data_IF_082109577442
#
_entry.id   IF_082109577442
#
_cell.length_a   1.000
_cell.length_b   1.000
_cell.length_c   1.000
_cell.angle_alpha   90.00
_cell.angle_beta   90.00
_cell.angle_gamma   90.00
#
_symmetry.space_group_name_H-M   'P 1'
#
loop_
_entity.id
_entity.type
_entity.pdbx_description
1 polymer ?
#
# COMPACT_ATOMS: atom_id res chain seq x y z
N UNK A 1 -99.87 -22.25 -10.38
CA UNK A 1 -100.15 -20.73 -11.62
C UNK A 1 -98.64 -20.63 -12.49
N UNK A 2 -98.44 -20.78 -13.43
CA UNK A 2 -97.26 -20.34 -14.34
C UNK A 2 -97.82 -18.94 -14.79
N UNK A 3 -96.75 -18.05 -14.33
CA UNK A 3 -96.64 -16.67 -14.51
C UNK A 3 -95.81 -16.74 -15.85
N UNK A 4 -96.88 -16.29 -16.99
CA UNK A 4 -96.17 -16.36 -18.55
C UNK A 4 -95.69 -14.65 -18.27
N UNK A 5 -94.24 -14.68 -18.38
CA UNK A 5 -93.17 -14.24 -18.71
C UNK A 5 -93.75 -13.26 -20.83
N UNK A 6 -93.87 -11.89 -20.37
CA UNK A 6 -94.32 -11.09 -21.64
C UNK A 6 -92.81 -10.92 -22.64
N UNK A 7 -93.48 -11.03 -23.74
CA UNK A 7 -91.94 -11.32 -24.84
C UNK A 7 -91.33 -9.65 -24.00
N UNK A 8 -91.58 -8.95 -24.04
CA UNK A 8 -91.09 -7.34 -23.33
C UNK A 8 -89.90 -7.61 -22.42
N UNK A 9 -90.25 -8.41 -21.71
CA UNK A 9 -89.81 -8.89 -20.13
C UNK A 9 -88.43 -9.34 -20.78
N UNK A 10 -88.40 -10.18 -21.12
CA UNK A 10 -87.74 -11.18 -22.16
C UNK A 10 -86.68 -10.26 -22.86
N UNK A 11 -86.99 -9.38 -23.34
CA UNK A 11 -85.92 -8.87 -24.21
C UNK A 11 -85.17 -7.55 -23.53
N UNK A 12 -85.52 -7.52 -22.17
CA UNK A 12 -85.61 -6.27 -21.08
C UNK A 12 -84.22 -7.20 -20.61
N UNK A 13 -84.66 -8.52 -20.43
CA UNK A 13 -83.22 -8.74 -19.80
C UNK A 13 -82.17 -9.57 -20.29
N UNK A 14 -82.11 -9.88 -21.66
CA UNK A 14 -81.26 -9.57 -22.59
C UNK A 14 -80.71 -8.54 -22.46
N UNK A 15 -81.00 -7.77 -22.96
CA UNK A 15 -80.25 -6.42 -23.06
C UNK A 15 -79.19 -6.55 -21.86
N UNK A 16 -79.85 -6.71 -20.73
CA UNK A 16 -78.93 -6.59 -19.10
C UNK A 16 -78.07 -7.58 -19.04
N UNK A 17 -78.48 -9.00 -19.49
CA UNK A 17 -77.20 -9.63 -19.58
C UNK A 17 -76.25 -9.60 -20.26
N UNK A 18 -76.26 -9.03 -21.48
CA UNK A 18 -75.51 -8.17 -22.38
C UNK A 18 -75.19 -7.50 -21.80
N UNK A 19 -75.68 -6.32 -21.48
CA UNK A 19 -74.67 -4.86 -20.51
C UNK A 19 -73.54 -6.03 -19.63
N UNK A 20 -74.20 -6.59 -18.92
CA UNK A 20 -73.20 -7.09 -17.67
C UNK A 20 -71.98 -8.18 -18.29
N UNK A 21 -72.57 -9.25 -19.26
CA UNK A 21 -71.22 -9.64 -19.92
C UNK A 21 -70.49 -8.77 -20.57
N UNK A 22 -70.54 -7.65 -21.30
CA UNK A 22 -69.97 -6.59 -21.66
C UNK A 22 -68.90 -5.87 -20.64
N UNK A 23 -69.49 -5.41 -19.65
CA UNK A 23 -68.94 -5.09 -18.12
C UNK A 23 -68.28 -6.34 -17.58
N UNK A 24 -68.64 -7.31 -18.01
CA UNK A 24 -67.34 -8.29 -17.10
C UNK A 24 -66.09 -8.78 -18.19
N UNK A 25 -66.04 -8.87 -19.32
CA UNK A 25 -65.16 -8.78 -20.28
C UNK A 25 -64.05 -7.72 -20.41
N UNK A 26 -64.31 -6.24 -20.08
CA UNK A 26 -64.19 -5.00 -19.99
C UNK A 26 -63.08 -5.40 -17.95
N UNK A 27 -63.90 -5.55 -17.50
CA UNK A 27 -63.27 -5.94 -15.99
C UNK A 27 -62.17 -7.30 -16.13
N UNK A 28 -62.02 -7.84 -16.88
CA UNK A 28 -61.04 -9.26 -17.18
C UNK A 28 -59.91 -8.42 -18.33
N UNK A 29 -59.98 -7.36 -18.65
CA UNK A 29 -58.87 -7.26 -19.54
C UNK A 29 -58.43 -5.98 -18.92
N UNK A 30 -59.28 -5.20 -17.71
CA UNK A 30 -58.56 -4.63 -16.85
C UNK A 30 -57.69 -5.54 -15.66
N UNK A 31 -58.31 -6.61 -14.91
CA UNK A 31 -57.71 -7.34 -13.93
C UNK A 31 -56.30 -7.63 -15.15
N UNK A 32 -55.98 -8.36 -16.09
CA UNK A 32 -54.95 -8.62 -16.65
C UNK A 32 -53.65 -7.48 -16.88
N UNK A 33 -54.25 -6.05 -17.26
CA UNK A 33 -53.47 -4.97 -16.88
C UNK A 33 -52.84 -4.89 -15.63
N UNK A 34 -53.64 -4.73 -14.85
CA UNK A 34 -53.83 -4.94 -13.45
C UNK A 34 -52.21 -5.49 -13.17
N UNK A 35 -52.48 -6.88 -13.41
CA UNK A 35 -51.56 -8.29 -13.12
C UNK A 35 -50.27 -7.98 -13.43
N UNK A 36 -50.09 -7.41 -15.06
CA UNK A 36 -48.96 -7.41 -15.65
C UNK A 36 -48.43 -6.00 -14.89
N UNK A 37 -48.98 -4.91 -14.85
CA UNK A 37 -48.21 -3.95 -14.06
C UNK A 37 -47.55 -4.09 -12.62
N UNK A 38 -48.36 -5.37 -11.44
CA UNK A 38 -47.76 -5.84 -10.80
C UNK A 38 -46.96 -6.27 -10.97
N UNK A 39 -46.76 -7.11 -11.92
CA UNK A 39 -45.43 -7.86 -11.75
C UNK A 39 -44.14 -7.02 -12.30
N UNK A 40 -44.57 -5.78 -13.27
CA UNK A 40 -43.54 -4.91 -14.00
C UNK A 40 -42.83 -3.93 -12.38
N UNK A 41 -43.89 -3.80 -11.51
CA UNK A 41 -43.58 -3.17 -10.24
C UNK A 41 -43.07 -4.00 -9.17
N UNK A 42 -43.12 -5.65 -9.03
CA UNK A 42 -42.31 -6.18 -8.33
C UNK A 42 -40.75 -6.65 -9.09
N UNK A 43 -40.83 -6.71 -10.58
CA UNK A 43 -39.13 -6.72 -10.89
C UNK A 43 -38.72 -5.60 -10.61
N UNK A 44 -39.26 -4.18 -10.72
CA UNK A 44 -38.25 -2.95 -10.54
C UNK A 44 -38.19 -2.68 -9.08
N UNK A 45 -38.52 -3.44 -7.97
CA UNK A 45 -38.62 -3.63 -6.63
C UNK A 45 -37.50 -4.46 -6.29
N UNK A 46 -37.34 -6.02 -6.90
CA UNK A 46 -36.22 -6.86 -7.00
C UNK A 46 -35.15 -5.97 -7.32
N UNK A 47 -34.96 -5.11 -8.83
CA UNK A 47 -33.57 -4.72 -9.18
C UNK A 47 -33.33 -3.69 -8.36
N UNK A 48 -34.34 -2.45 -7.31
CA UNK A 48 -34.16 -1.50 -6.40
C UNK A 48 -33.25 -2.48 -5.07
N UNK A 49 -33.68 -3.95 -4.67
CA UNK A 49 -33.63 -4.39 -3.46
C UNK A 49 -31.82 -4.73 -3.75
N UNK A 50 -31.63 -5.44 -5.06
CA UNK A 50 -30.31 -5.99 -5.31
C UNK A 50 -29.25 -5.18 -5.39
N UNK A 51 -29.74 -3.81 -6.33
CA UNK A 51 -28.70 -2.16 -6.05
C UNK A 51 -28.45 -1.95 -4.73
N UNK A 52 -29.38 -1.94 -3.84
CA UNK A 52 -29.07 -1.43 -2.57
C UNK A 52 -27.84 -2.69 -1.97
N UNK A 53 -28.34 -3.65 -2.32
CA UNK A 53 -27.51 -4.97 -1.69
C UNK A 53 -25.95 -4.61 -2.03
N UNK A 54 -25.85 -4.23 -3.56
CA UNK A 54 -24.86 -3.80 -4.12
C UNK A 54 -23.88 -2.88 -3.57
N UNK A 55 -24.65 -2.10 -2.95
CA UNK A 55 -24.24 -0.42 -2.70
C UNK A 55 -23.42 -1.07 -1.39
N UNK A 56 -24.45 -1.90 -0.74
CA UNK A 56 -23.65 -2.17 1.08
C UNK A 56 -22.61 -3.01 0.95
N UNK A 57 -22.76 -3.97 -0.46
CA UNK A 57 -21.48 -4.74 -0.48
C UNK A 57 -20.13 -3.84 -0.83
N UNK A 58 -20.13 -2.57 -1.53
CA UNK A 58 -19.31 -1.74 -1.91
C UNK A 58 -18.54 -0.68 -0.81
N UNK A 59 -19.65 -0.34 0.06
CA UNK A 59 -19.09 0.49 1.53
C UNK A 59 -18.55 -0.82 1.96
N UNK A 60 -19.00 -1.77 2.44
CA UNK A 60 -17.79 -3.25 3.09
C UNK A 60 -16.99 -3.11 2.80
N UNK A 61 -16.88 -3.39 1.09
CA UNK A 61 -15.36 -3.74 0.70
C UNK A 61 -14.14 -2.11 0.68
N UNK A 62 -14.92 -1.35 0.66
CA UNK A 62 -14.08 -0.05 0.80
C UNK A 62 -13.25 0.29 2.09
N UNK A 63 -14.30 -0.66 2.98
CA UNK A 63 -13.99 -0.13 4.63
C UNK A 63 -12.74 -1.03 4.86
N UNK A 64 -13.28 -2.57 4.63
CA UNK A 64 -12.08 -3.99 4.27
C UNK A 64 -10.64 -3.24 3.90
N UNK A 65 -10.88 -2.85 2.56
CA UNK A 65 -9.55 -2.44 1.61
C UNK A 65 -9.02 -0.95 2.28
N UNK A 66 -9.68 -0.46 3.18
CA UNK A 66 -9.12 0.82 3.94
C UNK A 66 -8.13 0.59 5.02
N UNK A 67 -8.97 -0.47 5.43
CA UNK A 67 -8.78 -1.45 6.90
C UNK A 67 -7.10 -2.16 6.56
N UNK A 68 -6.81 -2.98 5.53
CA UNK A 68 -5.74 -3.31 5.13
C UNK A 68 -4.63 -2.56 4.56
N UNK A 69 -4.88 -1.45 3.72
CA UNK A 69 -4.16 -0.39 3.47
C UNK A 69 -3.38 -0.23 4.53
N UNK A 70 -4.73 0.34 4.90
CA UNK A 70 -3.55 0.88 7.34
C UNK A 70 -2.69 -0.12 7.96
N UNK A 71 -3.44 -1.04 7.56
CA UNK A 71 -2.18 -2.38 8.51
C UNK A 71 -0.91 -2.83 7.65
N UNK A 72 -0.93 -2.87 6.21
CA UNK A 72 0.02 -2.97 5.43
C UNK A 72 1.07 -2.01 5.63
N UNK A 73 0.22 -0.70 5.64
CA UNK A 73 1.41 0.79 5.55
C UNK A 73 2.43 0.79 7.40
N UNK A 74 1.48 0.14 7.80
CA UNK A 74 2.35 -0.36 9.68
C UNK A 74 3.19 -0.79 9.82
N UNK A 75 2.82 -2.59 9.39
CA UNK A 75 3.74 -3.71 8.74
C UNK A 75 4.58 -3.09 8.13
N UNK A 76 5.05 -2.48 7.33
CA UNK A 76 5.99 -1.86 6.38
C UNK A 76 6.56 -0.57 7.20
N UNK A 77 6.45 -0.03 7.88
CA UNK A 77 6.97 1.02 8.69
C UNK A 77 7.66 0.49 9.61
N UNK A 78 6.89 -0.31 10.53
CA UNK A 78 7.28 -0.71 11.40
C UNK A 78 8.50 -1.62 10.93
N UNK A 79 8.46 -2.53 9.73
CA UNK A 79 10.01 -3.69 9.47
C UNK A 79 11.30 -2.31 9.37
N UNK A 80 10.77 -1.10 8.70
CA UNK A 80 11.78 -0.17 8.25
C UNK A 80 11.80 0.47 9.85
N UNK A 81 11.42 0.66 10.81
CA UNK A 81 12.34 1.07 12.12
C UNK A 81 12.83 -0.14 13.05
N UNK A 82 12.71 -1.43 12.54
CA UNK A 82 12.90 -3.02 13.00
C UNK A 82 14.52 -2.83 12.31
N UNK A 83 14.75 -2.77 10.95
CA UNK A 83 16.13 -2.40 10.05
C UNK A 83 16.80 -1.22 10.54
N UNK A 84 16.55 -0.49 10.89
CA UNK A 84 16.96 1.04 11.30
C UNK A 84 18.06 0.67 12.85
N UNK A 85 16.83 0.33 13.55
CA UNK A 85 17.50 -0.09 15.14
C UNK A 85 18.10 -1.07 14.93
N UNK A 86 18.44 -2.27 14.55
CA UNK A 86 19.08 -2.73 14.49
C UNK A 86 20.62 -2.23 14.13
N UNK A 87 20.55 -1.53 12.90
CA UNK A 87 21.48 -1.07 12.39
C UNK A 87 22.79 -0.37 13.35
N UNK A 88 21.30 0.55 13.94
CA UNK A 88 22.09 1.67 14.78
C UNK A 88 22.80 1.08 16.49
N UNK A 89 21.99 -0.05 16.50
CA UNK A 89 22.25 -0.85 17.63
C UNK A 89 23.48 -1.77 17.36
N UNK A 90 23.93 -2.12 15.93
CA UNK A 90 25.72 -2.48 16.09
C UNK A 90 26.51 -1.56 16.40
N UNK A 91 26.46 -0.40 15.71
CA UNK A 91 27.53 0.58 16.33
C UNK A 91 27.44 1.52 17.36
N UNK A 92 26.03 1.18 17.75
CA UNK A 92 25.74 2.53 18.95
C UNK A 92 25.11 1.67 20.02
N UNK A 93 25.91 0.65 20.75
CA UNK A 93 24.52 -0.31 21.63
C UNK A 93 24.69 0.00 22.68
N UNK A 94 25.36 1.04 23.18
CA UNK A 94 25.07 1.64 24.56
C UNK A 94 24.34 3.04 24.57
N UNK A 95 23.64 3.43 23.13
CA UNK A 95 22.75 4.75 23.37
C UNK A 95 21.39 4.31 23.19
N UNK A 96 21.01 2.97 23.41
CA UNK A 96 19.67 2.36 23.47
C UNK A 96 18.65 3.20 22.28
N UNK A 97 19.42 3.42 21.51
CA UNK A 97 18.45 4.43 20.56
C UNK A 97 17.47 3.48 18.99
N UNK A 98 16.46 3.91 19.48
CA UNK A 98 15.33 3.24 18.44
C UNK A 98 14.56 3.96 17.43
N UNK A 99 14.45 3.75 16.08
CA UNK A 99 14.16 4.40 15.05
C UNK A 99 12.50 4.04 14.78
N UNK A 100 11.47 5.40 14.59
CA UNK A 100 10.62 5.60 15.17
C UNK A 100 9.94 6.54 14.18
N UNK A 101 9.58 5.64 13.15
CA UNK A 101 9.06 6.68 11.52
C UNK A 101 7.90 6.81 11.98
N UNK A 102 7.28 7.91 11.96
CA UNK A 102 5.93 8.17 11.83
C UNK A 102 5.35 9.32 10.39
N UNK A 103 4.32 8.82 10.08
CA UNK A 103 3.71 9.53 8.67
C UNK A 103 2.54 10.51 9.29
N UNK A 104 2.22 11.09 8.42
CA UNK A 104 0.67 12.05 8.18
C UNK A 104 0.54 12.34 6.79
N UNK A 105 -0.72 11.78 6.86
CA UNK A 105 -1.62 12.07 5.07
C UNK A 105 -2.27 13.34 5.43
N UNK A 106 -1.73 14.41 4.82
CA UNK A 106 -2.12 15.57 5.01
C UNK A 106 -2.67 16.44 3.73
N UNK A 107 -3.84 16.86 3.23
CA UNK A 107 -3.81 18.01 1.38
C UNK A 107 -3.30 16.57 0.69
N UNK A 108 -3.76 15.41 0.28
CA UNK A 108 -2.94 14.06 -0.31
C UNK A 108 -1.94 13.97 -0.61
N UNK A 109 -1.30 14.89 0.43
CA UNK A 109 0.71 14.69 0.33
C UNK A 109 0.69 13.60 1.90
N UNK A 110 1.68 12.44 1.79
CA UNK A 110 1.78 12.08 2.85
C UNK A 110 3.55 12.44 3.33
N UNK A 111 3.40 12.71 4.64
CA UNK A 111 4.84 12.98 4.91
C UNK A 111 5.31 12.33 6.09
N UNK A 112 6.38 11.81 6.00
CA UNK A 112 7.09 10.66 6.83
C UNK A 112 8.12 11.44 7.58
N UNK A 113 8.29 11.27 8.87
CA UNK A 113 9.71 12.11 10.04
C UNK A 113 9.97 10.73 10.76
N UNK A 114 10.74 10.69 10.14
CA UNK A 114 12.19 9.92 11.23
C UNK A 114 12.44 10.37 12.81
N UNK A 115 12.28 9.73 14.09
CA UNK A 115 12.56 9.85 15.35
C UNK A 115 13.58 9.19 15.57
N UNK A 116 14.47 9.36 16.31
CA UNK A 116 15.07 8.55 17.05
C UNK A 116 14.82 8.51 19.04
N UNK A 117 14.52 7.53 19.70
CA UNK A 117 13.85 7.50 20.85
C UNK A 117 14.71 6.65 21.64
N UNK A 118 15.65 7.31 22.47
CA UNK A 118 16.24 6.47 23.79
C UNK A 118 15.98 5.86 24.31
N UNK A 119 16.82 4.86 25.62
CA UNK A 119 16.95 4.31 26.79
C UNK A 119 15.42 4.88 27.94
N UNK A 120 15.80 6.34 27.76
CA UNK A 120 15.14 7.17 28.87
C UNK A 120 13.67 7.55 28.35
N UNK A 121 13.44 7.26 26.93
CA UNK A 121 12.25 7.81 26.09
C UNK A 121 12.42 9.01 25.62
N UNK A 122 13.26 9.67 25.60
CA UNK A 122 13.38 11.23 24.70
C UNK A 122 13.33 10.88 23.67
N UNK A 123 12.69 11.10 22.29
CA UNK A 123 12.25 11.14 21.17
C UNK A 123 12.61 12.97 20.76
N UNK A 124 13.60 12.40 19.96
CA UNK A 124 14.21 13.57 18.76
C UNK A 124 14.41 13.38 17.56
N UNK A 125 14.53 14.15 16.59
CA UNK A 125 14.64 13.73 15.23
C UNK A 125 16.53 13.66 15.56
N UNK A 126 16.98 12.87 14.06
CA UNK A 126 18.24 12.68 13.84
C UNK A 126 19.13 13.71 14.04
N UNK A 127 19.64 14.44 14.78
CA UNK A 127 20.40 15.90 14.96
C UNK A 127 21.54 16.02 14.57
N UNK A 128 22.07 16.61 13.56
CA UNK A 128 23.84 17.12 13.18
C UNK A 128 24.41 16.38 14.49
N UNK A 129 24.18 16.81 15.87
CA UNK A 129 24.78 16.70 16.67
C UNK A 129 25.03 14.98 17.34
N UNK A 130 24.19 14.16 16.32
CA UNK A 130 24.58 13.07 16.98
C UNK A 130 25.70 12.06 15.90
N UNK A 131 26.46 12.99 14.75
CA UNK A 131 27.97 12.52 14.19
C UNK A 131 26.84 12.02 12.68
N UNK A 132 27.65 12.43 11.49
CA UNK A 132 27.54 12.33 10.43
C UNK A 132 27.50 10.48 10.05
N UNK A 133 27.98 9.88 10.63
CA UNK A 133 27.86 8.34 10.52
C UNK A 133 26.42 7.65 11.07
N UNK A 134 25.85 8.54 11.81
CA UNK A 134 24.31 8.23 12.70
C UNK A 134 23.09 8.38 11.57
N UNK A 135 23.80 9.57 10.91
CA UNK A 135 23.12 9.68 9.90
C UNK A 135 22.76 9.21 8.13
N UNK A 136 24.17 8.75 8.29
CA UNK A 136 24.83 7.77 6.96
C UNK A 136 23.88 6.54 7.01
N UNK A 137 24.34 5.55 8.39
CA UNK A 137 24.10 4.54 8.64
C UNK A 137 22.05 4.19 8.97
N UNK A 138 21.26 5.55 9.10
CA UNK A 138 20.13 5.33 8.44
C UNK A 138 19.24 5.28 7.43
N UNK A 139 20.24 6.24 6.75
CA UNK A 139 20.03 5.99 5.29
C UNK A 139 20.32 5.05 4.39
N UNK A 140 21.39 4.32 4.63
CA UNK A 140 21.43 3.17 4.10
C UNK A 140 20.97 1.92 4.55
N UNK A 141 20.17 2.01 5.96
CA UNK A 141 19.99 1.01 6.45
C UNK A 141 18.35 1.08 5.91
N UNK A 142 17.33 2.17 5.79
CA UNK A 142 16.31 2.93 5.34
C UNK A 142 16.06 2.77 3.59
N UNK A 143 17.32 2.74 3.39
CA UNK A 143 17.16 2.54 1.45
C UNK A 143 17.23 0.40 1.27
N UNK A 144 18.56 0.20 1.71
CA UNK A 144 18.63 -1.51 2.11
C UNK A 144 17.34 -1.68 1.99
N UNK A 145 16.44 -1.79 3.50
CA UNK A 145 15.17 -1.73 3.83
C UNK A 145 14.48 -2.00 2.52
N UNK A 146 14.13 -0.50 1.94
CA UNK A 146 13.45 -0.49 0.89
C UNK A 146 13.25 -1.10 0.07
N UNK A 147 14.97 -0.95 -0.57
CA UNK A 147 14.92 -2.21 -1.65
C UNK A 147 14.86 -3.18 -2.18
N UNK A 148 14.99 -4.26 -0.92
CA UNK A 148 14.85 -5.18 -0.42
C UNK A 148 13.06 -5.79 -0.62
N UNK A 149 12.94 -4.80 0.00
CA UNK A 149 11.06 -4.94 0.31
C UNK A 149 10.20 -4.65 -1.24
N UNK A 150 10.80 -3.80 -2.07
CA UNK A 150 10.51 -3.80 -3.75
C UNK A 150 10.81 -5.08 -4.67
N UNK A 151 11.35 -5.70 -3.98
CA UNK A 151 12.29 -7.02 -4.45
C UNK A 151 13.46 -6.70 -5.52
N UNK A 152 14.17 -5.50 -5.25
CA UNK A 152 15.69 -5.24 -5.89
C UNK A 152 16.90 -5.81 -5.12
N UNK A 153 17.94 -6.05 -5.44
CA UNK A 153 19.03 -6.20 -5.06
C UNK A 153 20.19 -5.84 -5.43
N UNK A 154 20.05 -4.47 -5.86
CA UNK A 154 21.08 -3.44 -6.00
C UNK A 154 21.23 -2.37 -5.66
N UNK A 155 22.27 -1.72 -4.83
CA UNK A 155 22.37 -0.57 -4.18
C UNK A 155 23.65 -0.03 -4.54
N UNK A 156 23.11 1.24 -4.83
CA UNK A 156 24.48 1.95 -5.05
C UNK A 156 24.99 2.96 -3.89
N UNK A 157 26.13 3.15 -3.63
CA UNK A 157 26.71 3.75 -2.15
C UNK A 157 27.50 4.75 -2.95
N UNK A 158 27.63 5.83 -2.74
CA UNK A 158 28.73 7.41 -3.12
C UNK A 158 29.33 7.93 -1.77
N UNK A 159 30.93 7.55 -1.39
CA UNK A 159 31.09 7.97 -0.86
C UNK A 159 30.50 8.28 1.22
N UNK A 160 29.84 7.17 1.40
CA UNK A 160 29.27 7.15 2.38
C UNK A 160 30.30 6.47 3.72
N UNK A 161 30.17 6.87 4.19
CA UNK A 161 31.02 6.04 5.96
C UNK A 161 32.32 6.84 5.80
N UNK A 162 32.67 7.29 5.23
CA UNK A 162 34.13 8.23 4.45
C UNK A 162 34.34 9.22 6.15
N UNK A 163 33.62 9.55 6.77
CA UNK A 163 33.48 10.47 7.84
C UNK A 163 33.27 9.16 9.43
N UNK A 164 33.39 7.87 9.35
CA UNK A 164 33.45 7.32 10.43
C UNK A 164 34.58 7.18 10.96
N UNK A 165 34.90 6.92 12.27
CA UNK A 165 35.81 6.88 13.32
C UNK A 165 36.39 5.17 12.67
N UNK A 166 37.88 5.19 12.80
CA UNK A 166 38.83 3.38 12.41
C UNK A 166 37.79 2.26 12.92
N UNK A 167 37.76 2.90 14.20
CA UNK A 167 37.45 1.77 15.09
C UNK A 167 35.62 1.44 14.67
N UNK A 168 34.82 1.98 13.87
CA UNK A 168 34.04 2.14 13.53
C UNK A 168 33.39 1.67 12.10
N UNK A 169 34.38 1.69 11.74
CA UNK A 169 34.64 1.27 10.25
C UNK A 169 34.39 -0.45 9.91
N UNK A 170 35.05 -1.30 10.47
CA UNK A 170 35.22 -2.25 10.75
C UNK A 170 33.33 -3.02 10.91
N UNK A 171 32.95 -2.45 11.53
CA UNK A 171 31.82 -2.86 11.96
C UNK A 171 30.63 -2.23 10.82
N UNK A 172 30.48 -0.98 10.38
CA UNK A 172 29.94 -1.24 9.07
C UNK A 172 30.07 -2.10 8.03
N UNK A 173 31.63 -2.36 7.82
CA UNK A 173 31.90 -3.18 6.92
C UNK A 173 31.15 -4.48 7.26
N UNK A 174 30.81 -5.04 8.55
CA UNK A 174 30.06 -6.04 8.98
C UNK A 174 28.84 -6.00 8.38
N UNK A 175 28.07 -4.75 8.11
CA UNK A 175 26.49 -4.52 7.77
C UNK A 175 26.30 -4.29 6.45
N UNK A 176 27.71 -4.17 5.89
CA UNK A 176 27.39 -4.07 4.48
C UNK A 176 27.66 -5.71 4.08
N UNK A 177 28.05 -6.65 4.81
CA UNK A 177 28.63 -8.00 4.57
C UNK A 177 27.29 -8.37 4.90
N UNK A 178 26.79 -8.36 5.55
CA UNK A 178 25.61 -8.90 5.80
C UNK A 178 24.29 -8.73 4.90
N UNK A 179 24.23 -7.14 4.11
CA UNK A 179 23.09 -6.98 3.49
C UNK A 179 24.02 -7.90 2.44
N UNK A 180 25.17 -7.67 1.57
CA UNK A 180 25.47 -9.13 1.03
C UNK A 180 25.27 -10.31 0.88
N UNK A 181 25.31 -10.71 1.81
CA UNK A 181 25.02 -12.45 2.32
C UNK A 181 22.91 -12.18 2.23
N UNK A 182 22.54 -11.57 2.51
CA UNK A 182 21.03 -11.24 2.19
C UNK A 182 20.66 -11.39 0.40
N UNK A 183 21.58 -11.64 -0.69
CA UNK A 183 21.62 -11.34 -1.72
C UNK A 183 21.66 -9.81 -2.84
N UNK A 184 22.35 -9.12 -1.62
CA UNK A 184 22.38 -7.26 -2.04
C UNK A 184 23.99 -7.77 -2.90
N UNK A 185 23.72 -6.94 -4.43
CA UNK A 185 24.91 -6.38 -4.80
C UNK A 185 25.31 -4.76 -4.40
N UNK A 186 26.32 -4.72 -3.62
CA UNK A 186 26.75 -3.20 -3.13
C UNK A 186 27.72 -2.53 -4.37
N UNK A 187 27.33 -1.63 -5.01
CA UNK A 187 28.39 -0.74 -5.45
C UNK A 187 29.00 0.54 -4.59
N UNK A 188 29.79 0.37 -4.31
CA UNK A 188 30.00 1.66 -3.22
C UNK A 188 31.92 2.10 -3.60
N UNK A 189 31.61 3.58 -3.90
CA UNK A 189 32.47 4.24 -3.99
C UNK A 189 33.15 4.44 -2.56
N UNK A 190 34.65 4.48 -2.57
CA UNK A 190 34.73 5.05 -1.15
C UNK A 190 36.45 4.84 -1.19
N UNK A 191 37.33 6.56 -0.37
CA UNK A 191 38.24 6.32 -0.10
C UNK A 191 39.17 5.55 0.52
N UNK A 192 38.42 4.73 1.51
CA UNK A 192 38.70 4.39 2.97
C UNK A 192 38.97 2.73 3.37
N UNK A 193 39.61 2.17 2.56
CA UNK A 193 39.38 0.52 2.64
C UNK A 193 39.02 -0.09 3.66
N UNK A 194 39.49 0.54 4.77
CA UNK A 194 39.06 0.04 6.02
C UNK A 194 37.60 -0.45 6.19
N UNK A 195 36.56 -0.08 5.42
CA UNK A 195 35.34 -0.11 5.12
C UNK A 195 35.20 -1.44 4.61
N UNK A 196 35.92 -1.69 3.95
CA UNK A 196 35.40 -2.72 2.72
C UNK A 196 36.73 -3.81 2.49
N UNK A 197 37.40 -3.61 3.34
CA UNK A 197 38.78 -4.50 3.38
C UNK A 197 38.69 -6.01 3.33
N UNK A 198 37.54 -6.37 4.66
CA UNK A 198 37.29 -7.86 4.53
C UNK A 198 36.42 -8.40 4.03
N UNK A 199 35.65 -7.53 2.98
CA UNK A 199 34.29 -8.24 2.50
C UNK A 199 35.29 -8.43 1.03
N UNK A 200 34.73 -10.15 0.51
CA UNK A 200 35.33 -10.38 -0.75
C UNK A 200 34.47 -9.16 -1.62
N UNK A 201 35.40 -9.07 -2.91
CA UNK A 201 35.21 -7.87 -4.27
C UNK A 201 35.75 -7.73 -5.17
N UNK A 202 35.30 -6.96 -6.14
CA UNK A 202 35.80 -6.66 -7.01
C UNK A 202 35.89 -4.79 -6.68
N UNK A 203 37.38 -4.55 -7.12
CA UNK A 203 37.64 -3.37 -6.82
C UNK A 203 38.36 -2.68 -8.15
N UNK A 204 37.82 -1.46 -8.32
CA UNK A 204 37.96 -0.31 -9.32
C UNK A 204 38.23 0.68 -9.05
N UNK A 205 39.89 0.58 -9.67
CA UNK A 205 40.40 2.05 -9.45
C UNK A 205 40.86 3.29 -10.11
N UNK A 206 40.12 4.57 -10.31
CA UNK A 206 39.99 5.20 -10.73
C UNK A 206 41.28 6.32 -10.88
N UNK A 207 41.86 6.84 -12.09
CA UNK A 207 42.98 7.55 -11.69
C UNK A 207 43.03 8.93 -12.57
N UNK A 208 42.83 9.90 -12.15
CA UNK A 208 42.92 11.15 -12.75
C UNK A 208 43.82 11.47 -14.07
N UNK A 209 43.92 11.87 -15.06
CA UNK A 209 44.94 12.16 -15.95
C UNK A 209 45.11 13.75 -15.92
N UNK A 210 46.31 14.36 -15.61
CA UNK A 210 46.33 15.42 -15.35
C UNK A 210 46.70 16.26 -16.86
N UNK A 211 47.15 15.41 -17.58
CA UNK A 211 47.46 15.92 -19.15
C UNK A 211 46.17 16.36 -19.79
N UNK A 212 45.13 15.73 -19.76
CA UNK A 212 44.11 15.67 -20.73
C UNK A 212 42.60 15.92 -19.91
N UNK A 213 42.84 15.75 -18.34
CA UNK A 213 41.73 15.81 -17.41
C UNK A 213 40.73 15.27 -17.47
N UNK A 214 41.25 13.51 -17.88
CA UNK A 214 40.01 12.78 -18.03
C UNK A 214 40.36 11.59 -16.77
N UNK A 215 39.24 10.82 -16.60
CA UNK A 215 39.53 9.81 -15.87
C UNK A 215 39.65 8.57 -15.94
N UNK A 216 40.59 7.54 -15.82
CA UNK A 216 40.61 6.29 -16.40
C UNK A 216 40.87 5.39 -15.36
N UNK A 217 40.66 4.14 -16.24
CA UNK A 217 40.61 3.36 -14.96
C UNK A 217 42.32 2.34 -14.86
N UNK A 218 42.56 2.39 -13.88
CA UNK A 218 44.05 2.22 -13.53
C UNK A 218 44.37 0.81 -13.23
N UNK A 219 43.24 0.06 -12.48
CA UNK A 219 43.68 -1.03 -11.96
C UNK A 219 42.07 -1.66 -12.15
N UNK A 220 41.77 -3.15 -12.17
CA UNK A 220 40.89 -3.98 -11.75
C UNK A 220 41.37 -5.15 -11.34
N UNK A 221 40.82 -5.36 -9.74
CA UNK A 221 41.85 -6.19 -9.08
C UNK A 221 40.46 -7.26 -8.16
N UNK A 222 40.26 -8.42 -7.82
CA UNK A 222 39.76 -9.19 -7.13
C UNK A 222 39.98 -9.52 -5.83
N UNK A 223 39.66 -9.44 -4.58
CA UNK A 223 39.80 -9.75 -3.68
C UNK A 223 38.72 -10.45 -2.66
#
# INVERSE_FOLDING_TARGET
MRTQVTKIDREYYREKILEKKLQLERSKVMNQELLKLNAKKDAIQQVKDDLSAYVDLLFYLKRTVLAEDTAFRERRVEYLNNVITEELQKIFPHSGLQAKIAYNDKYSRTKATLRLVDSDGYSRKPKIAEGKLCQYLISFAAVNGVVRSLGYSNIYVDEAFGVSSPENLPRVGESLQQSIDSGMQIVLVSQNPALYESIPRQEIHLRHEPADGRTVIDNIAEY
#
